data_IF_011344928501
#
_entry.id   IF_011344928501
#
_cell.length_a   1.000
_cell.length_b   1.000
_cell.length_c   1.000
_cell.angle_alpha   90.00
_cell.angle_beta   90.00
_cell.angle_gamma   90.00
#
_symmetry.space_group_name_H-M   'P 1'
#
loop_
_entity.id
_entity.type
_entity.pdbx_description
1 polymer ?
#
# COMPACT_ATOMS: atom_id res chain seq x y z
N UNK A 1 4.07 -10.53 -17.17
CA UNK A 1 2.76 -10.39 -18.11
C UNK A 1 2.39 -8.61 -17.71
N UNK A 2 2.60 -8.05 -18.84
CA UNK A 2 2.94 -6.70 -18.81
C UNK A 2 0.99 -5.70 -18.55
N UNK A 3 0.72 -5.08 -17.80
CA UNK A 3 -0.41 -4.44 -17.73
C UNK A 3 0.33 -3.23 -16.71
N UNK A 4 0.25 -1.81 -17.45
CA UNK A 4 0.28 -0.71 -16.68
C UNK A 4 1.42 0.00 -16.75
N UNK A 5 2.31 0.03 -18.40
CA UNK A 5 3.33 1.09 -18.36
C UNK A 5 2.65 2.00 -19.31
N UNK A 6 1.54 2.35 -19.62
CA UNK A 6 0.95 2.85 -20.69
C UNK A 6 0.25 4.39 -20.67
N UNK A 7 0.75 4.82 -19.19
CA UNK A 7 0.60 6.48 -19.35
C UNK A 7 1.61 7.48 -18.58
N UNK A 8 3.07 7.15 -18.56
CA UNK A 8 3.85 7.97 -18.83
C UNK A 8 4.59 8.12 -19.78
N UNK A 9 5.24 9.46 -19.62
CA UNK A 9 6.37 9.68 -20.76
C UNK A 9 7.49 9.06 -20.39
N UNK A 10 8.16 8.57 -21.47
CA UNK A 10 9.65 7.78 -21.46
C UNK A 10 10.07 8.12 -20.19
N UNK A 11 10.48 9.77 -20.56
CA UNK A 11 11.65 10.28 -19.53
C UNK A 11 11.57 9.95 -18.01
N UNK A 12 10.13 9.55 -17.60
CA UNK A 12 9.58 9.60 -15.91
C UNK A 12 9.67 8.46 -15.79
N UNK A 13 9.91 7.21 -16.56
CA UNK A 13 10.22 5.92 -16.31
C UNK A 13 11.92 5.60 -16.07
N UNK A 14 12.75 6.56 -16.51
CA UNK A 14 14.42 6.39 -16.26
C UNK A 14 14.53 6.94 -14.83
N UNK A 15 13.76 8.10 -14.53
CA UNK A 15 14.24 8.85 -13.28
C UNK A 15 13.76 7.81 -12.05
N UNK A 16 12.57 7.37 -12.25
CA UNK A 16 12.14 6.09 -11.48
C UNK A 16 13.35 4.89 -11.20
N UNK A 17 13.49 4.17 -12.48
CA UNK A 17 14.52 3.42 -12.16
C UNK A 17 16.12 3.90 -11.47
N UNK A 18 16.44 4.69 -12.21
CA UNK A 18 17.70 5.46 -11.38
C UNK A 18 17.86 5.62 -9.68
N UNK A 19 16.73 6.07 -9.40
CA UNK A 19 15.96 6.02 -7.85
C UNK A 19 16.14 5.04 -7.35
N UNK A 20 15.37 3.91 -7.83
CA UNK A 20 15.37 2.36 -7.01
C UNK A 20 16.83 1.58 -7.28
N UNK A 21 17.95 1.94 -8.24
CA UNK A 21 19.03 1.21 -8.41
C UNK A 21 19.84 2.25 -6.99
N UNK A 22 19.71 3.24 -7.32
CA UNK A 22 20.40 3.71 -6.36
C UNK A 22 20.34 3.34 -4.70
N UNK A 23 18.92 3.41 -4.12
CA UNK A 23 18.21 2.56 -3.36
C UNK A 23 18.87 1.07 -3.15
N UNK A 24 18.93 0.20 -3.73
CA UNK A 24 19.53 -1.22 -4.06
C UNK A 24 20.75 -0.97 -3.84
N UNK A 25 21.52 -0.33 -4.07
CA UNK A 25 22.92 -0.42 -4.16
C UNK A 25 23.41 0.19 -1.98
N UNK A 26 22.30 1.05 -1.90
CA UNK A 26 22.42 1.54 -0.40
C UNK A 26 21.80 0.71 0.60
N UNK A 27 20.90 -0.07 0.07
CA UNK A 27 20.10 -0.95 0.84
C UNK A 27 21.20 -2.17 1.41
N UNK A 28 21.58 -2.24 1.95
CA UNK A 28 22.04 -3.22 3.13
C UNK A 28 20.72 -4.55 2.95
N UNK A 29 19.59 -4.04 3.63
CA UNK A 29 19.04 -5.21 3.80
C UNK A 29 18.42 -5.97 2.87
N UNK A 30 18.33 -5.81 1.16
CA UNK A 30 17.84 -6.26 0.08
C UNK A 30 19.28 -7.04 -0.33
N UNK A 31 20.44 -6.70 0.04
CA UNK A 31 21.74 -7.43 -0.29
C UNK A 31 21.65 -8.52 0.84
N UNK A 32 21.40 -8.74 1.92
CA UNK A 32 21.66 -9.92 2.91
C UNK A 32 20.04 -10.34 3.56
N UNK A 33 19.09 -10.23 2.74
CA UNK A 33 17.87 -10.90 2.53
C UNK A 33 17.47 -11.84 1.61
N UNK A 34 17.15 -12.67 1.94
CA UNK A 34 16.61 -13.83 0.70
C UNK A 34 15.13 -12.90 0.09
N UNK A 35 15.36 -12.83 -1.10
CA UNK A 35 14.34 -12.76 -2.27
C UNK A 35 12.92 -13.38 -1.79
N UNK A 36 12.05 -12.35 -1.43
CA UNK A 36 10.45 -12.72 -1.51
C UNK A 36 10.23 -14.01 -2.37
N UNK A 37 9.59 -15.05 -1.51
CA UNK A 37 9.21 -16.57 -2.36
C UNK A 37 7.84 -15.63 -3.33
N UNK A 38 7.85 -16.50 -5.06
CA UNK A 38 6.96 -15.82 -5.83
C UNK A 38 5.54 -16.14 -5.51
N UNK A 39 5.20 -16.60 -4.72
CA UNK A 39 3.81 -17.08 -4.20
C UNK A 39 3.82 -15.62 -3.68
N UNK A 40 3.88 -15.56 -2.60
CA UNK A 40 4.10 -14.16 -1.81
C UNK A 40 3.72 -12.61 -2.52
N UNK A 41 4.71 -12.67 -3.19
CA UNK A 41 4.20 -11.60 -4.33
C UNK A 41 3.20 -11.54 -5.48
N UNK A 42 2.89 -12.93 -5.98
CA UNK A 42 1.64 -12.97 -6.59
C UNK A 42 0.58 -12.54 -5.96
N UNK A 43 0.16 -13.11 -4.73
CA UNK A 43 -0.90 -12.89 -3.59
C UNK A 43 -0.93 -11.31 -2.94
N UNK A 44 0.32 -10.63 -3.01
CA UNK A 44 0.25 -9.28 -2.38
C UNK A 44 -0.78 -8.60 -3.61
N UNK A 45 -0.08 -9.10 -4.93
CA UNK A 45 -0.47 -8.30 -6.47
C UNK A 45 -1.78 -8.77 -6.50
N UNK A 46 -2.32 -9.64 -6.09
CA UNK A 46 -3.63 -9.99 -6.12
C UNK A 46 -4.90 -9.19 -5.46
N UNK A 47 -4.11 -9.24 -4.25
CA UNK A 47 -4.88 -8.21 -3.39
C UNK A 47 -4.58 -6.90 -3.90
N UNK A 48 -3.66 -6.35 -3.68
CA UNK A 48 -3.71 -4.76 -4.23
C UNK A 48 -4.64 -4.75 -5.34
N UNK A 49 -4.39 -5.35 -6.23
CA UNK A 49 -5.50 -5.23 -7.33
C UNK A 49 -7.40 -5.52 -6.90
N UNK A 50 -7.40 -6.25 -5.76
CA UNK A 50 -8.67 -5.99 -5.26
C UNK A 50 -9.08 -4.95 -4.57
N UNK A 51 -8.22 -4.40 -3.79
CA UNK A 51 -7.90 -3.14 -2.87
C UNK A 51 -8.11 -1.97 -3.94
N UNK A 52 -7.60 -1.84 -4.70
CA UNK A 52 -7.86 -0.71 -5.79
C UNK A 52 -8.98 -0.87 -6.60
N UNK A 53 -9.81 -1.67 -6.43
CA UNK A 53 -11.30 -1.98 -7.52
C UNK A 53 -12.23 -1.94 -6.78
N UNK A 54 -12.65 -2.21 -4.83
CA UNK A 54 -13.60 -2.18 -4.30
C UNK A 54 -12.91 -0.99 -2.85
N UNK A 55 -13.14 -0.12 -2.69
CA UNK A 55 -13.21 0.89 -1.78
C UNK A 55 -14.34 0.43 -0.17
N UNK A 56 -15.47 -0.28 -0.57
CA UNK A 56 -17.00 -0.29 0.06
C UNK A 56 -16.40 -1.04 1.46
N UNK A 57 -15.38 -1.67 1.45
CA UNK A 57 -15.09 -2.22 2.68
C UNK A 57 -14.53 -1.38 3.74
N UNK A 58 -13.23 -0.63 2.93
CA UNK A 58 -12.96 1.35 4.27
C UNK A 58 -14.17 1.88 4.00
N UNK A 59 -14.90 2.01 3.68
CA UNK A 59 -15.90 2.80 4.26
C UNK A 59 -16.62 2.55 4.54
N UNK A 60 -17.10 1.11 4.90
CA UNK A 60 -17.54 0.29 6.10
C UNK A 60 -16.79 0.18 7.63
N UNK A 61 -15.63 0.07 7.11
CA UNK A 61 -14.64 0.34 8.37
C UNK A 61 -14.53 1.42 8.96
N UNK A 62 -14.63 2.31 8.28
CA UNK A 62 -14.51 4.60 8.48
C UNK A 62 -16.05 4.37 9.48
N UNK A 63 -17.07 3.94 8.68
CA UNK A 63 -18.49 4.18 9.05
C UNK A 63 -18.27 3.69 11.25
N UNK A 64 -18.27 2.28 10.84
CA UNK A 64 -17.78 1.86 12.01
C UNK A 64 -17.06 2.38 13.12
N UNK A 65 -16.05 2.89 12.90
CA UNK A 65 -14.91 3.24 13.69
C UNK A 65 -15.47 4.58 13.79
N UNK A 66 -16.40 5.54 13.22
CA UNK A 66 -16.80 6.85 13.48
C UNK A 66 -17.33 6.74 14.52
N UNK A 67 -18.52 5.57 14.15
CA UNK A 67 -20.03 5.44 15.39
C UNK A 67 -19.01 4.52 16.40
N UNK A 68 -18.21 3.89 16.49
CA UNK A 68 -17.94 3.55 18.03
C UNK A 68 -17.21 4.57 18.98
N UNK A 69 -16.57 5.40 17.75
CA UNK A 69 -15.93 6.69 18.38
C UNK A 69 -16.44 7.39 18.72
N UNK A 70 -18.12 7.98 18.16
CA UNK A 70 -19.32 8.86 19.05
C UNK A 70 -19.36 8.26 19.66
N UNK A 71 -19.81 6.89 20.15
CA UNK A 71 -20.88 6.08 21.65
C UNK A 71 -19.34 6.53 22.55
N UNK A 72 -17.95 5.93 22.14
CA UNK A 72 -17.54 6.15 23.35
C UNK A 72 -17.05 7.31 24.29
N UNK A 73 -17.18 8.59 22.86
CA UNK A 73 -16.95 10.29 23.27
C UNK A 73 -18.02 9.87 23.93
N UNK A 74 -19.32 9.84 23.70
CA UNK A 74 -20.93 10.15 24.77
C UNK A 74 -21.18 9.33 25.87
N UNK A 75 -20.09 8.25 26.14
CA UNK A 75 -20.24 7.64 27.03
C UNK A 75 -19.09 7.80 28.42
N UNK A 76 -17.63 8.04 27.74
CA UNK A 76 -16.41 8.75 28.48
C UNK A 76 -16.10 9.49 28.52
N UNK A 77 -16.80 10.66 27.53
CA UNK A 77 -15.98 12.23 27.79
C UNK A 77 -14.86 12.36 27.36
N UNK A 78 -14.37 11.57 26.30
CA UNK A 78 -12.88 11.81 26.25
C UNK A 78 -12.97 12.81 25.10
N UNK A 79 -12.68 13.62 25.42
CA UNK A 79 -12.17 14.71 24.34
C UNK A 79 -11.03 14.34 24.07
N UNK A 80 -10.54 13.95 23.40
CA UNK A 80 -9.19 14.08 22.54
C UNK A 80 -8.61 13.18 22.91
N UNK A 81 -7.61 12.22 21.94
CA UNK A 81 -6.43 12.41 21.36
C UNK A 81 -6.12 12.45 20.34
#
# INVERSE_FOLDING_TARGET
PATNTARLPPAQIEAQKRAVELLRQRSRPYLFSNALPPMICAATLKVLNLIGKDTKLRDKLESNTKYFRAELNRVVGISRC
#
